data_IF_027355944086
#
_entry.id   IF_027355944086
#
_cell.length_a   1.000
_cell.length_b   1.000
_cell.length_c   1.000
_cell.angle_alpha   90.00
_cell.angle_beta   90.00
_cell.angle_gamma   90.00
#
_symmetry.space_group_name_H-M   'P 1'
#
loop_
_entity.id
_entity.type
_entity.pdbx_description
1 polymer ?
#
# COMPACT_ATOMS: atom_id res chain seq x y z
N UNK A 1 -6.87 2.36 -11.71
CA UNK A 1 -6.22 2.48 -10.34
C UNK A 1 -6.59 2.30 -9.32
N UNK A 2 -7.76 1.86 -9.35
CA UNK A 2 -8.83 1.22 -7.73
C UNK A 2 -8.21 -0.33 -7.66
N UNK A 3 -8.00 -0.80 -8.85
CA UNK A 3 -7.44 -2.16 -8.34
C UNK A 3 -6.23 -1.98 -7.43
N UNK A 4 -5.54 -0.71 -6.76
CA UNK A 4 -4.99 -0.77 -5.52
C UNK A 4 -5.79 -1.39 -4.46
N UNK A 5 -6.91 -1.09 -4.22
CA UNK A 5 -7.87 -1.28 -3.28
C UNK A 5 -8.43 -2.57 -2.67
N UNK A 6 -8.08 -3.84 -4.09
CA UNK A 6 -8.37 -5.08 -4.18
C UNK A 6 -7.66 -6.32 -2.40
N UNK A 7 -6.82 -5.10 -2.26
CA UNK A 7 -6.56 -6.44 -0.54
C UNK A 7 -6.64 -5.67 0.73
N UNK A 8 -7.25 -6.19 1.51
CA UNK A 8 -7.27 -5.38 2.84
C UNK A 8 -5.97 -6.38 3.95
N UNK A 9 -4.97 -5.36 4.26
CA UNK A 9 -4.29 -6.04 4.91
C UNK A 9 -4.37 -6.45 6.33
N UNK A 10 -3.93 -7.16 7.50
CA UNK A 10 -3.82 -7.66 8.87
C UNK A 10 -2.32 -7.52 9.05
N UNK A 11 -1.46 -6.70 10.09
CA UNK A 11 -0.43 -6.99 10.51
C UNK A 11 -0.84 -7.42 12.13
N UNK A 12 0.42 -8.09 12.69
CA UNK A 12 0.91 -8.54 13.95
C UNK A 12 2.03 -8.29 14.41
N UNK A 13 1.61 -7.03 15.43
CA UNK A 13 3.19 -6.97 15.26
C UNK A 13 3.19 -7.26 17.46
N UNK A 14 4.40 -7.24 18.04
CA UNK A 14 4.68 -7.82 19.29
C UNK A 14 5.09 -6.21 20.02
N UNK A 15 4.38 -5.40 20.31
CA UNK A 15 4.73 -4.18 21.60
C UNK A 15 4.46 -4.68 22.79
N UNK A 16 5.62 -4.15 23.43
CA UNK A 16 5.61 -4.00 24.79
C UNK A 16 5.58 -5.21 25.63
N UNK A 17 5.78 -6.39 25.26
CA UNK A 17 5.26 -7.84 24.91
C UNK A 17 3.66 -8.10 25.00
N UNK A 18 2.54 -7.32 24.31
CA UNK A 18 1.67 -7.98 24.07
C UNK A 18 1.81 -7.85 22.28
N UNK A 19 0.66 -8.34 21.57
CA UNK A 19 0.45 -8.89 20.62
C UNK A 19 -0.53 -7.69 20.49
N UNK A 20 -0.09 -6.85 19.26
CA UNK A 20 -1.11 -5.87 18.73
C UNK A 20 -1.49 -6.38 17.48
N UNK A 21 -2.66 -5.86 17.24
CA UNK A 21 -3.18 -6.63 15.64
C UNK A 21 -4.22 -5.42 15.06
N UNK A 22 -3.16 -4.69 13.76
CA UNK A 22 -3.72 -3.35 13.35
C UNK A 22 -4.14 -4.19 11.87
N UNK A 23 -5.05 -3.44 11.23
CA UNK A 23 -5.38 -3.38 9.79
C UNK A 23 -5.58 -1.99 8.91
N UNK A 24 -5.85 -2.23 7.60
CA UNK A 24 -6.42 -0.98 7.16
C UNK A 24 -7.80 -0.37 7.26
N UNK A 25 -7.26 0.47 7.05
CA UNK A 25 -8.99 0.95 7.79
C UNK A 25 -9.54 1.14 6.15
N UNK A 26 -10.81 0.77 6.05
CA UNK A 26 -11.32 0.72 4.69
C UNK A 26 -12.08 1.90 4.32
N UNK A 27 -12.53 2.53 5.26
CA UNK A 27 -12.99 4.00 4.88
C UNK A 27 -12.11 4.95 4.08
N UNK A 28 -11.18 5.29 5.42
CA UNK A 28 -9.77 5.98 4.69
C UNK A 28 -9.25 5.50 3.90
N UNK A 29 -8.68 4.05 3.74
CA UNK A 29 -8.31 3.75 1.99
C UNK A 29 -9.07 3.65 0.95
N UNK A 30 -10.80 3.57 1.33
CA UNK A 30 -11.91 4.09 0.30
C UNK A 30 -11.57 5.35 -0.64
N UNK A 31 -11.37 5.71 0.44
CA UNK A 31 -11.84 7.81 -0.23
C UNK A 31 -10.54 7.83 -0.53
N UNK A 32 -9.12 7.47 -0.52
CA UNK A 32 -7.97 7.98 -0.81
C UNK A 32 -7.93 7.06 -2.08
N UNK A 33 -8.37 5.56 -2.49
CA UNK A 33 -8.41 5.38 -3.19
C UNK A 33 -9.23 5.21 -4.67
N UNK A 34 -10.16 5.50 -4.11
CA UNK A 34 -11.48 5.96 -5.13
C UNK A 34 -11.89 7.20 -5.53
N UNK A 35 -11.29 8.22 -4.55
CA UNK A 35 -11.24 9.73 -4.90
C UNK A 35 -12.57 10.14 -4.63
N UNK A 36 -13.05 10.98 -5.48
CA UNK A 36 -14.42 11.30 -6.10
C UNK A 36 -15.56 10.28 -6.31
N UNK A 37 -14.85 8.69 -6.78
CA UNK A 37 -15.70 7.69 -7.16
C UNK A 37 -15.80 6.75 -5.81
N UNK A 38 -15.29 6.79 -4.70
CA UNK A 38 -15.56 6.56 -3.86
C UNK A 38 -17.11 6.37 -2.99
N UNK A 39 -18.23 7.49 -3.33
CA UNK A 39 -19.64 7.26 -3.01
C UNK A 39 -20.12 6.24 -3.65
N UNK A 40 -19.73 5.98 -4.97
CA UNK A 40 -20.43 5.06 -5.70
C UNK A 40 -20.64 3.24 -5.35
N UNK A 41 -19.32 3.12 -5.00
CA UNK A 41 -18.60 2.11 -4.08
C UNK A 41 -19.03 2.30 -2.41
N UNK A 42 -18.98 3.53 -1.82
CA UNK A 42 -19.18 3.31 -0.14
C UNK A 42 -19.94 2.21 0.21
N UNK A 43 -21.21 1.62 0.12
CA UNK A 43 -22.06 0.71 0.30
C UNK A 43 -21.66 -0.69 0.19
N UNK A 44 -20.72 -0.82 -0.49
CA UNK A 44 -19.62 -2.32 -0.73
C UNK A 44 -18.81 -2.12 0.93
N UNK A 45 -17.92 -0.50 0.53
CA UNK A 45 -17.14 -0.51 1.85
C UNK A 45 -17.60 -0.86 3.51
N UNK A 46 -18.95 -0.02 3.73
CA UNK A 46 -19.43 -0.01 4.96
C UNK A 46 -20.13 -1.90 5.23
N UNK A 47 -20.43 -2.34 4.57
CA UNK A 47 -20.94 -3.69 4.15
C UNK A 47 -19.44 -4.58 4.78
N UNK A 48 -18.34 -4.36 4.06
CA UNK A 48 -17.19 -4.61 4.04
C UNK A 48 -16.40 -4.60 5.06
N UNK A 49 -16.09 -3.15 6.27
CA UNK A 49 -16.19 -2.52 7.16
C UNK A 49 -17.05 -3.46 8.30
N UNK A 50 -18.32 -3.92 8.30
CA UNK A 50 -19.11 -4.28 9.60
C UNK A 50 -18.15 -5.81 9.67
N UNK A 51 -18.13 -6.18 8.44
CA UNK A 51 -17.43 -7.63 8.33
C UNK A 51 -16.25 -8.14 9.16
N UNK A 52 -15.71 -7.06 8.55
CA UNK A 52 -14.06 -6.64 8.73
C UNK A 52 -14.37 -6.67 10.75
N UNK A 53 -14.86 -5.92 11.36
CA UNK A 53 -15.17 -5.33 12.51
C UNK A 53 -15.61 -6.85 13.17
N UNK A 54 -16.85 -7.22 12.88
CA UNK A 54 -16.99 -8.52 13.30
C UNK A 54 -16.03 -9.58 13.57
N UNK A 55 -15.14 -9.94 12.80
CA UNK A 55 -14.25 -10.74 12.62
C UNK A 55 -13.33 -10.77 13.77
N UNK A 56 -12.89 -9.33 13.56
CA UNK A 56 -11.86 -8.67 14.27
C UNK A 56 -12.18 -8.55 15.90
N UNK A 57 -13.59 -8.45 16.26
CA UNK A 57 -13.83 -8.29 17.41
C UNK A 57 -13.37 -9.73 18.39
N UNK A 58 -13.45 -10.79 17.63
CA UNK A 58 -12.83 -11.96 18.08
C UNK A 58 -11.46 -12.13 18.62
N UNK A 59 -10.60 -11.32 18.01
CA UNK A 59 -8.95 -11.18 18.19
C UNK A 59 -8.66 -10.71 19.56
N UNK A 60 -9.99 -9.58 20.06
CA UNK A 60 -9.62 -8.68 21.04
C UNK A 60 -10.05 -7.74 21.82
N UNK A 61 -9.91 -6.74 22.17
CA UNK A 61 -10.90 -5.53 22.67
C UNK A 61 -10.33 -4.15 22.01
N UNK A 62 -11.17 -3.62 20.73
CA UNK A 62 -10.74 -2.99 19.97
C UNK A 62 -10.30 -1.73 20.68
N UNK A 63 -9.08 -1.24 20.06
CA UNK A 63 -8.80 -0.08 20.93
C UNK A 63 -8.57 1.13 19.39
N UNK A 64 -9.19 2.09 19.60
CA UNK A 64 -8.95 3.14 18.69
C UNK A 64 -8.35 4.35 18.79
N UNK A 65 -7.21 4.76 18.05
CA UNK A 65 -6.22 5.86 18.71
C UNK A 65 -6.53 6.45 17.17
N UNK A 66 -6.21 8.51 17.30
CA UNK A 66 -6.23 9.09 16.36
C UNK A 66 -4.57 9.40 16.27
N UNK A 67 -4.18 10.00 15.19
CA UNK A 67 -2.40 9.90 14.93
C UNK A 67 -2.57 11.15 13.40
N UNK A 68 -1.25 11.54 13.59
CA UNK A 68 -1.61 12.38 12.10
C UNK A 68 -1.61 13.79 12.39
N UNK A 69 -1.68 14.68 12.16
CA UNK A 69 -2.04 15.89 12.36
C UNK A 69 -2.81 16.30 13.35
N UNK A 70 -2.77 17.43 14.25
CA UNK A 70 -4.40 17.44 15.01
C UNK A 70 -5.37 18.13 14.82
N UNK A 71 -5.22 18.85 13.47
CA UNK A 71 -6.71 19.66 13.17
C UNK A 71 -7.23 18.40 12.23
N UNK A 72 -6.27 17.02 11.41
CA UNK A 72 -6.77 16.12 10.94
C UNK A 72 -6.79 16.48 9.42
N UNK A 73 -7.64 15.46 8.93
CA UNK A 73 -7.77 15.83 7.37
C UNK A 73 -9.14 15.37 6.74
N UNK A 74 -9.78 16.22 6.00
CA UNK A 74 -11.29 15.89 5.85
C UNK A 74 -11.48 15.20 4.94
N UNK A 75 -12.78 14.88 4.22
CA UNK A 75 -12.82 13.65 3.40
C UNK A 75 -12.40 14.21 1.79
N UNK A 76 -13.19 15.46 1.60
CA UNK A 76 -12.70 15.86 0.54
C UNK A 76 -10.85 16.41 0.13
N UNK A 77 -10.14 16.59 1.12
CA UNK A 77 -8.63 16.74 1.52
C UNK A 77 -8.19 15.48 1.06
N UNK A 78 -8.68 14.34 2.29
CA UNK A 78 -7.87 12.78 1.14
C UNK A 78 -8.30 12.41 0.23
N UNK A 79 -9.63 12.87 -0.45
CA UNK A 79 -9.31 12.54 -2.10
C UNK A 79 -8.94 12.84 -3.10
N UNK A 80 -8.28 14.47 -2.60
CA UNK A 80 -7.82 15.11 -3.28
C UNK A 80 -5.73 14.70 -3.04
N UNK A 81 -5.88 14.06 -1.58
CA UNK A 81 -4.46 14.40 -1.21
C UNK A 81 -3.16 14.20 -2.01
N UNK A 82 -2.34 15.36 -1.92
CA UNK A 82 -1.12 15.62 -2.47
C UNK A 82 -0.55 15.61 -1.64
N UNK A 83 0.65 14.79 -0.66
CA UNK A 83 1.72 15.05 0.31
C UNK A 83 2.67 16.79 0.11
N UNK A 84 2.65 17.21 -1.04
CA UNK A 84 3.04 18.63 -1.22
C UNK A 84 2.32 19.46 -2.25
N UNK A 85 2.57 20.62 -2.66
CA UNK A 85 2.06 21.26 -4.16
C UNK A 85 2.76 20.78 -4.98
N UNK A 86 2.15 20.44 -6.07
CA UNK A 86 2.58 20.04 -7.54
C UNK A 86 3.36 18.53 -6.99
N UNK A 87 3.41 17.79 -6.23
CA UNK A 87 3.44 16.26 -6.27
C UNK A 87 2.40 15.52 -6.57
N UNK A 88 3.03 14.12 -6.60
CA UNK A 88 2.04 13.29 -7.16
C UNK A 88 0.88 12.79 -6.58
N UNK A 89 -0.54 12.95 -7.18
CA UNK A 89 -1.58 12.20 -6.51
C UNK A 89 -1.51 10.68 -6.53
N UNK A 90 -2.64 10.07 -5.93
CA UNK A 90 -3.27 9.05 -6.19
C UNK A 90 -2.74 8.33 -7.50
N UNK A 91 -3.29 9.04 -8.41
CA UNK A 91 -3.47 8.40 -10.20
C UNK A 91 -2.18 8.56 -10.47
N UNK A 92 -1.52 9.23 -10.52
CA UNK A 92 0.13 9.38 -10.97
C UNK A 92 0.63 8.58 -10.48
N UNK A 93 0.66 7.27 -11.05
CA UNK A 93 0.99 5.95 -10.92
C UNK A 93 2.92 6.20 -11.69
N UNK A 94 3.59 5.40 -10.81
CA UNK A 94 4.93 4.47 -11.89
C UNK A 94 4.49 3.90 -12.57
N UNK A 95 4.85 4.11 -14.17
CA UNK A 95 4.84 2.50 -14.72
C UNK A 95 6.55 2.36 -14.94
N UNK A 96 6.34 1.06 -13.97
CA UNK A 96 7.81 -0.08 -14.00
C UNK A 96 8.24 -0.65 -15.47
N UNK A 97 7.00 -0.84 -16.20
CA UNK A 97 7.08 -1.78 -17.41
C UNK A 97 5.58 -1.69 -17.76
N UNK A 98 6.27 -1.75 -19.77
CA UNK A 98 5.44 -1.70 -20.39
C UNK A 98 5.81 -3.41 -21.06
N UNK A 99 4.81 -3.88 -21.60
CA UNK A 99 5.03 -5.41 -22.27
C UNK A 99 4.02 -5.57 -23.63
N UNK A 100 3.99 -6.07 -24.64
CA UNK A 100 3.18 -6.66 -25.78
C UNK A 100 1.86 -6.76 -25.41
N UNK A 101 1.53 -7.35 -24.34
CA UNK A 101 0.12 -7.73 -23.85
C UNK A 101 -0.14 -7.84 -22.05
N UNK A 102 -1.45 -8.26 -21.69
CA UNK A 102 -1.30 -8.76 -20.49
C UNK A 102 -0.56 -9.64 -20.62
N UNK A 103 -1.36 -11.26 -21.26
CA UNK A 103 -0.47 -12.45 -21.20
C UNK A 103 0.99 -12.29 -20.80
N UNK A 104 1.33 -11.75 -21.67
CA UNK A 104 2.92 -11.32 -21.60
C UNK A 104 3.54 -10.68 -20.12
N UNK A 105 2.70 -10.03 -20.05
CA UNK A 105 3.32 -9.53 -18.72
C UNK A 105 2.84 -10.40 -17.33
N UNK A 106 1.76 -11.22 -17.46
CA UNK A 106 1.43 -12.16 -16.36
C UNK A 106 2.47 -13.28 -16.28
N UNK A 107 2.67 -13.88 -17.58
CA UNK A 107 4.07 -15.01 -17.96
C UNK A 107 5.21 -14.62 -17.41
N UNK A 108 5.53 -13.08 -18.08
CA UNK A 108 7.29 -12.49 -17.39
C UNK A 108 6.97 -12.76 -15.44
N UNK A 109 6.15 -11.83 -15.63
CA UNK A 109 6.05 -11.55 -13.55
C UNK A 109 6.07 -12.90 -12.87
N UNK A 110 5.36 -13.61 -12.91
CA UNK A 110 4.76 -15.01 -12.51
C UNK A 110 6.30 -16.38 -12.66
N UNK A 111 6.81 -15.88 -14.05
CA UNK A 111 7.86 -16.79 -14.30
C UNK A 111 9.15 -16.22 -13.37
N UNK A 112 9.69 -14.93 -13.21
CA UNK A 112 10.36 -14.23 -12.45
C UNK A 112 10.60 -14.69 -10.63
N UNK A 113 9.00 -14.59 -10.38
CA UNK A 113 9.03 -14.96 -9.18
C UNK A 113 9.18 -16.27 -9.11
N UNK A 114 8.68 -17.46 -9.81
CA UNK A 114 8.98 -18.59 -9.72
C UNK A 114 11.00 -18.76 -9.83
N UNK A 115 11.24 -18.21 -10.15
CA UNK A 115 12.88 -18.33 -10.18
C UNK A 115 13.56 -17.50 -9.15
N UNK A 116 12.53 -16.67 -8.59
CA UNK A 116 13.12 -16.16 -7.48
C UNK A 116 14.09 -14.64 -7.97
N UNK A 117 13.51 -13.81 -7.48
CA UNK A 117 14.39 -12.18 -7.66
C UNK A 117 14.72 -12.02 -6.49
N UNK A 118 16.10 -11.01 -6.46
CA UNK A 118 17.05 -10.43 -5.41
C UNK A 118 15.86 -10.05 -4.99
N UNK A 119 16.61 -10.09 -3.55
CA UNK A 119 15.19 -9.03 -2.17
C UNK A 119 14.23 -8.92 -2.63
N UNK A 120 13.55 -9.57 -3.24
CA UNK A 120 11.98 -9.58 -4.19
C UNK A 120 11.45 -11.02 -3.47
N UNK A 121 10.39 -10.72 -2.61
CA UNK A 121 9.28 -12.18 -2.43
C UNK A 121 7.73 -11.94 -2.55
N UNK A 122 7.37 -12.77 -3.04
CA UNK A 122 6.21 -12.64 -3.69
C UNK A 122 5.01 -13.17 -2.34
N UNK A 123 4.48 -12.03 -2.12
CA UNK A 123 3.26 -12.40 -0.69
C UNK A 123 2.14 -12.70 -1.11
N UNK A 124 1.51 -12.46 -2.13
CA UNK A 124 0.55 -12.77 -3.04
C UNK A 124 -0.26 -11.66 -3.94
N UNK A 125 -0.87 -12.25 -4.88
CA UNK A 125 -1.37 -11.72 -5.58
C UNK A 125 -2.66 -12.10 -5.88
N UNK A 126 -3.86 -10.99 -6.79
CA UNK A 126 -5.09 -10.62 -6.62
C UNK A 126 -5.28 -10.76 -7.84
N UNK A 127 -6.27 -11.55 -8.95
CA UNK A 127 -6.60 -11.49 -10.14
C UNK A 127 -8.33 -10.50 -10.10
N UNK A 128 -8.71 -9.45 -11.06
CA UNK A 128 -9.38 -8.66 -10.62
C UNK A 128 -10.44 -9.61 -11.84
N UNK A 129 -12.05 -10.64 -11.54
CA UNK A 129 -12.59 -11.11 -12.19
C UNK A 129 -13.26 -10.49 -13.40
N UNK A 130 -12.76 -10.88 -14.94
CA UNK A 130 -13.14 -10.28 -16.15
C UNK A 130 -12.55 -8.90 -16.36
N UNK A 131 -11.43 -8.45 -16.03
CA UNK A 131 -10.81 -7.59 -16.10
C UNK A 131 -9.60 -7.69 -16.19
N UNK A 132 -8.20 -7.24 -17.67
CA UNK A 132 -7.29 -7.33 -17.52
C UNK A 132 -6.69 -6.71 -16.33
N UNK A 133 -6.11 -7.19 -15.30
CA UNK A 133 -6.26 -6.37 -13.58
C UNK A 133 -6.11 -7.48 -12.93
N UNK A 134 -4.26 -7.51 -12.17
CA UNK A 134 -3.82 -8.35 -11.34
C UNK A 134 -2.68 -7.78 -10.69
N UNK A 135 -3.27 -7.58 -9.21
CA UNK A 135 -2.35 -7.07 -8.14
C UNK A 135 -0.80 -8.30 -7.50
N UNK A 136 -0.07 -7.71 -7.58
CA UNK A 136 0.82 -8.07 -6.56
C UNK A 136 0.91 -7.39 -5.54
N UNK A 137 1.52 -8.41 -4.10
CA UNK A 137 2.25 -7.57 -3.09
C UNK A 137 3.48 -8.44 -2.93
N UNK A 138 4.25 -7.68 -2.56
CA UNK A 138 5.56 -8.07 -2.17
C UNK A 138 6.81 -7.55 -1.20
N UNK A 139 7.22 -8.29 -0.63
CA UNK A 139 8.28 -8.13 0.34
C UNK A 139 9.28 -7.96 0.22
N UNK A 140 9.89 -6.82 0.02
CA UNK A 140 11.44 -6.44 -0.27
C UNK A 140 12.07 -6.13 1.02
N UNK A 141 13.42 -6.90 0.67
CA UNK A 141 14.62 -7.61 1.66
C UNK A 141 16.27 -6.63 1.05
N UNK A 142 17.13 -6.57 1.58
CA UNK A 142 18.70 -6.18 1.25
C UNK A 142 18.57 -5.26 2.08
N UNK A 143 19.54 -4.52 1.89
CA UNK A 143 20.34 -3.07 2.14
C UNK A 143 18.89 -1.91 1.94
N UNK A 144 18.27 -2.03 1.03
CA UNK A 144 17.22 -0.69 0.73
C UNK A 144 15.35 -1.74 0.92
N UNK A 145 15.74 -2.79 1.39
CA UNK A 145 14.42 -3.06 1.99
C UNK A 145 13.62 -2.49 2.79
N UNK A 146 12.70 -3.01 3.14
CA UNK A 146 12.17 -2.62 4.66
C UNK A 146 12.53 -2.66 5.55
N UNK A 147 13.74 -3.56 6.06
CA UNK A 147 14.08 -3.67 7.66
C UNK A 147 15.38 -2.73 7.42
N UNK A 148 15.56 -2.05 6.41
CA UNK A 148 16.11 -0.65 6.55
C UNK A 148 15.85 0.73 6.53
N UNK A 149 14.31 1.01 5.88
CA UNK A 149 13.80 2.50 6.41
C UNK A 149 12.42 2.47 7.50
N UNK A 150 12.32 0.91 7.35
CA UNK A 150 10.89 0.82 8.73
C UNK A 150 11.35 1.33 9.97
N UNK A 151 12.63 1.15 10.57
CA UNK A 151 13.10 1.82 11.99
C UNK A 151 12.74 3.19 11.93
N UNK A 152 13.05 3.92 11.01
CA UNK A 152 13.12 5.35 10.39
C UNK A 152 11.82 5.87 10.17
N UNK A 153 10.71 5.77 10.34
CA UNK A 153 9.49 5.82 9.70
C UNK A 153 8.73 5.56 10.68
N UNK A 154 8.52 3.93 11.13
CA UNK A 154 7.26 3.35 11.95
C UNK A 154 7.95 3.59 13.45
N UNK A 155 7.81 4.71 14.22
CA UNK A 155 8.14 4.79 15.18
C UNK A 155 7.13 5.26 16.45
N UNK A 156 6.15 5.37 15.86
CA UNK A 156 4.78 5.45 16.56
C UNK A 156 4.61 4.35 16.88
N UNK A 157 3.31 3.87 17.55
CA UNK A 157 2.69 3.28 18.21
C UNK A 157 0.85 3.08 18.46
N UNK A 158 0.36 2.71 17.63
CA UNK A 158 0.65 1.34 17.19
C UNK A 158 1.67 1.34 15.79
N UNK A 159 2.49 0.18 15.57
CA UNK A 159 2.97 -0.09 13.89
C UNK A 159 2.34 0.23 13.35
N UNK A 160 2.73 0.90 12.45
CA UNK A 160 1.51 1.16 11.05
C UNK A 160 2.15 -0.04 10.12
N UNK A 161 2.60 -1.61 10.44
CA UNK A 161 3.23 -2.62 9.84
C UNK A 161 1.95 -3.07 8.80
N UNK A 162 0.49 -2.62 9.07
CA UNK A 162 -0.23 -3.08 8.35
C UNK A 162 -0.30 -2.64 6.36
N UNK A 163 0.60 -1.59 6.21
CA UNK A 163 0.36 -0.95 5.50
C UNK A 163 1.58 -1.56 4.84
N UNK A 164 2.06 -2.73 4.49
CA UNK A 164 2.82 -3.54 3.84
C UNK A 164 1.89 -4.41 3.49
N UNK A 165 2.31 -5.37 2.67
CA UNK A 165 3.22 -5.60 1.27
C UNK A 165 3.68 -4.15 0.67
N UNK A 166 4.65 -3.96 -0.52
CA UNK A 166 4.51 -2.91 -1.72
C UNK A 166 3.90 -3.56 -2.62
N UNK A 167 2.95 -2.95 -3.46
CA UNK A 167 2.41 -3.40 -4.50
C UNK A 167 2.28 -2.44 -5.89
N UNK A 168 2.57 -3.47 -7.03
CA UNK A 168 1.97 -3.36 -8.40
C UNK A 168 0.68 -3.90 -8.76
N UNK A 169 0.25 -2.91 -9.65
CA UNK A 169 -0.94 -3.16 -10.70
C UNK A 169 -0.85 -3.66 -11.83
N UNK A 170 -0.57 -4.86 -12.51
CA UNK A 170 -0.83 -4.73 -14.01
C UNK A 170 -2.39 -4.76 -14.33
N UNK A 171 -2.00 -3.72 -15.42
CA UNK A 171 -3.21 -2.91 -15.96
C UNK A 171 -3.21 -3.18 -17.21
N UNK A 172 -3.67 -3.60 -17.81
CA UNK A 172 -3.56 -4.30 -19.76
C UNK A 172 -2.26 -4.79 -20.14
N UNK A 173 -1.43 -4.47 -20.42
CA UNK A 173 -0.29 -4.51 -20.94
C UNK A 173 1.03 -3.56 -19.60
N UNK A 174 0.69 -2.36 -18.65
CA UNK A 174 1.49 -2.17 -18.38
C UNK A 174 1.67 -2.40 -16.51
N UNK A 175 2.59 -2.12 -16.29
CA UNK A 175 2.60 -2.47 -15.03
C UNK A 175 2.67 -1.02 -14.02
N UNK A 176 1.79 -0.91 -13.03
CA UNK A 176 1.82 0.36 -12.39
C UNK A 176 2.29 -0.04 -10.81
N UNK A 177 2.81 1.22 -10.45
CA UNK A 177 2.82 1.04 -8.75
C UNK A 177 2.38 2.21 -8.44
N UNK A 178 1.96 2.31 -7.01
CA UNK A 178 1.70 4.05 -6.46
C UNK A 178 3.29 4.44 -5.89
N UNK A 179 3.07 6.05 -6.28
CA UNK A 179 4.44 6.62 -6.33
C UNK A 179 4.81 6.49 -4.51
N UNK A 180 5.97 6.02 -4.86
CA UNK A 180 6.69 6.06 -3.02
C UNK A 180 6.25 6.70 -2.04
N UNK A 181 6.47 8.07 -2.14
CA UNK A 181 6.14 8.94 -1.46
C UNK A 181 4.69 9.49 -1.31
N UNK A 182 3.66 9.42 -2.23
CA UNK A 182 2.29 9.27 -2.17
C UNK A 182 2.25 8.12 -0.58
N UNK A 183 2.42 6.83 -0.85
CA UNK A 183 2.00 5.91 -0.09
C UNK A 183 2.69 5.78 0.98
N UNK A 184 4.18 6.50 1.36
CA UNK A 184 4.57 6.59 2.58
C UNK A 184 3.87 7.64 3.15
N UNK A 185 3.60 9.25 2.70
CA UNK A 185 2.84 9.94 3.29
C UNK A 185 1.99 9.54 3.77
N UNK A 186 1.09 9.23 2.92
CA UNK A 186 -0.77 8.31 3.63
C UNK A 186 -0.63 7.56 4.64
N UNK A 187 0.71 6.40 4.28
CA UNK A 187 0.61 5.86 5.98
C UNK A 187 1.33 5.98 7.12
N UNK A 188 1.87 6.95 7.09
CA UNK A 188 2.51 7.61 7.91
C UNK A 188 2.03 9.15 8.15
N UNK A 189 1.22 9.87 8.56
CA UNK A 189 0.72 11.15 8.34
C UNK A 189 1.15 11.64 9.27
N UNK A 190 1.68 11.09 10.90
CA UNK A 190 2.82 12.12 11.17
C UNK A 190 4.30 12.37 10.92
N UNK A 191 4.37 11.77 9.89
CA UNK A 191 5.71 11.54 9.15
C UNK A 191 5.93 12.95 9.29
N UNK A 192 7.31 13.58 9.84
CA UNK A 192 7.99 15.05 9.64
C UNK A 192 8.79 14.49 8.67
N UNK A 193 9.51 16.23 7.69
CA UNK A 193 10.07 16.19 6.46
C UNK A 193 11.42 15.90 7.48
N UNK A 194 12.19 16.41 8.47
CA UNK A 194 12.77 15.91 8.35
C UNK A 194 13.07 14.63 8.89
N UNK A 195 12.11 13.62 9.40
CA UNK A 195 12.31 12.27 9.20
C UNK A 195 12.55 11.91 8.29
N UNK A 196 11.73 12.21 6.99
CA UNK A 196 11.61 12.01 5.54
C UNK A 196 12.69 12.34 4.79
N UNK A 197 13.84 13.11 5.06
CA UNK A 197 14.95 13.16 4.54
C UNK A 197 15.71 12.29 4.71
N UNK A 198 16.03 11.65 5.91
CA UNK A 198 16.34 10.45 6.15
C UNK A 198 16.20 9.14 5.13
N UNK A 199 14.93 9.61 4.89
CA UNK A 199 14.82 8.14 3.92
C UNK A 199 14.68 8.53 2.52
N UNK A 200 14.93 9.67 1.86
CA UNK A 200 14.88 10.32 0.62
C UNK A 200 15.13 9.24 -0.10
N UNK A 201 15.65 8.46 -0.56
CA UNK A 201 16.38 7.77 -1.56
C UNK A 201 15.35 6.57 -1.59
N UNK A 202 14.78 6.07 -0.41
CA UNK A 202 13.89 4.82 -0.07
C UNK A 202 12.69 4.47 -1.46
N UNK A 203 11.84 5.82 -1.86
CA UNK A 203 10.75 5.55 -2.69
C UNK A 203 11.49 5.02 -3.91
N UNK A 204 12.15 5.68 -4.42
CA UNK A 204 13.67 5.03 -5.87
C UNK A 204 13.61 3.53 -5.79
N UNK A 205 14.27 3.22 -4.30
CA UNK A 205 14.61 2.35 -4.06
C UNK A 205 13.82 0.89 -4.12
N UNK A 206 12.70 1.46 -3.53
CA UNK A 206 11.54 0.01 -3.76
C UNK A 206 11.17 0.42 -5.46
N UNK A 207 11.06 1.25 -6.30
CA UNK A 207 10.92 1.21 -7.20
C UNK A 207 11.38 0.81 -8.32
N UNK A 208 12.84 0.32 -7.74
CA UNK A 208 13.97 -0.78 -8.62
C UNK A 208 13.68 -1.99 -8.24
N UNK A 209 13.74 -2.16 -7.14
CA UNK A 209 13.17 -3.61 -6.57
C UNK A 209 12.24 -4.27 -7.00
N UNK A 210 11.03 -3.38 -7.30
CA UNK A 210 9.55 -4.20 -7.56
C UNK A 210 10.00 -4.00 -9.39
N UNK A 211 10.62 -3.15 -10.10
CA UNK A 211 10.73 -2.92 -11.45
C UNK A 211 11.78 -4.33 -11.99
N UNK A 212 12.66 -4.84 -10.73
CA UNK A 212 13.23 -6.09 -10.75
C UNK A 212 12.41 -6.87 -11.24
N UNK A 213 11.56 -6.90 -10.65
CA UNK A 213 10.50 -8.61 -10.78
C UNK A 213 10.27 -8.37 -12.39
N UNK A 214 9.88 -7.44 -13.00
CA UNK A 214 9.82 -7.10 -14.58
C UNK A 214 10.67 -7.50 -15.45
N UNK A 215 11.30 -7.42 -15.25
CA UNK A 215 13.06 -7.86 -16.39
C UNK A 215 12.88 -9.25 -17.01
#
# INVERSE_FOLDING_TARGET
MTGFGAALRVALTEENGAIVITYTNPPYWGDAYFRDDFPKVKKHYDRFEKKLKKAMAGCGKPVGSSFGSEDGLDIDDLRDYSYMVFMPEFDDTNVLKEFKSHAEAISRIEGNCKKGVKNVSLVYAVEIPGKELKLYGFALAGPDGESDFLPTIDIAKPKHTAFLPYEFLVMGNEVHMLHGRFRIALSFPDLTMGTFTKIMSTPGDIEDLLTSVCK
#
